data_IF_945594037462
#
_entry.id   IF_945594037462
#
_cell.length_a   1.000
_cell.length_b   1.000
_cell.length_c   1.000
_cell.angle_alpha   90.00
_cell.angle_beta   90.00
_cell.angle_gamma   90.00
#
_symmetry.space_group_name_H-M   'P 1'
#
loop_
_entity.id
_entity.type
_entity.pdbx_description
1 polymer ?
#
# COMPACT_ATOMS: atom_id res chain seq x y z
N UNK A 1 60.56 -2.54 42.31
CA UNK A 1 59.49 -3.84 42.21
C UNK A 1 59.03 -3.64 40.86
N UNK A 2 58.99 -4.06 39.36
CA UNK A 2 58.30 -3.94 38.42
C UNK A 2 57.46 -5.17 38.23
N UNK A 3 56.41 -4.64 38.35
CA UNK A 3 55.50 -5.92 37.89
C UNK A 3 54.83 -6.09 36.49
N UNK A 4 55.57 -6.94 35.62
CA UNK A 4 55.15 -7.03 34.35
C UNK A 4 53.76 -8.08 33.99
N UNK A 5 53.22 -7.27 33.22
CA UNK A 5 51.74 -7.35 32.79
C UNK A 5 51.28 -8.14 31.78
N UNK A 6 51.04 -9.15 32.10
CA UNK A 6 51.07 -10.40 30.80
C UNK A 6 49.72 -10.47 30.15
N UNK A 7 49.82 -9.89 28.79
CA UNK A 7 48.12 -9.77 28.24
C UNK A 7 48.37 -11.05 27.29
N UNK A 8 47.15 -11.79 27.78
CA UNK A 8 46.57 -13.07 27.26
C UNK A 8 45.58 -12.76 26.27
N UNK A 9 45.71 -12.71 24.97
CA UNK A 9 45.05 -12.86 23.97
C UNK A 9 44.25 -13.44 23.80
N UNK A 10 42.38 -13.51 23.92
CA UNK A 10 41.29 -14.46 23.79
C UNK A 10 41.06 -14.05 22.58
N UNK A 11 41.64 -14.51 21.43
CA UNK A 11 40.49 -14.02 19.96
C UNK A 11 39.80 -15.34 20.18
N UNK A 12 38.35 -15.22 20.73
CA UNK A 12 37.89 -16.42 21.19
C UNK A 12 36.66 -16.80 19.92
N UNK A 13 37.22 -17.62 18.86
CA UNK A 13 36.31 -17.50 17.26
C UNK A 13 34.55 -17.23 17.24
N UNK A 14 33.92 -16.07 16.83
CA UNK A 14 32.93 -15.87 16.51
C UNK A 14 31.93 -16.87 15.78
N UNK A 15 31.48 -17.95 16.29
CA UNK A 15 30.76 -19.00 15.41
C UNK A 15 29.07 -18.07 15.64
N UNK A 16 28.88 -18.20 13.80
CA UNK A 16 27.75 -17.61 14.09
C UNK A 16 26.54 -18.66 14.32
N UNK A 17 25.96 -18.23 15.29
CA UNK A 17 24.76 -19.11 16.02
C UNK A 17 23.34 -19.05 14.85
N UNK A 18 23.40 -20.63 13.92
CA UNK A 18 22.55 -20.30 13.00
C UNK A 18 21.37 -20.40 14.12
N UNK A 19 20.74 -19.09 14.22
CA UNK A 19 19.23 -18.99 14.46
C UNK A 19 18.29 -19.85 13.72
N UNK A 20 17.50 -20.91 14.34
CA UNK A 20 16.90 -21.60 13.56
C UNK A 20 15.71 -21.00 13.25
N UNK A 21 15.12 -21.53 11.81
CA UNK A 21 14.31 -20.70 11.13
C UNK A 21 12.71 -21.30 12.16
N UNK A 22 12.51 -20.03 12.33
CA UNK A 22 11.01 -20.22 13.26
C UNK A 22 10.03 -20.73 12.45
N UNK A 23 9.59 -21.71 13.09
CA UNK A 23 7.91 -22.52 12.26
C UNK A 23 7.41 -21.43 12.20
N UNK A 24 6.53 -21.23 11.45
CA UNK A 24 5.14 -20.99 11.23
C UNK A 24 4.08 -21.02 12.17
N UNK A 25 3.75 -20.47 12.78
CA UNK A 25 2.68 -20.86 14.22
C UNK A 25 1.98 -21.50 13.67
N UNK A 26 0.70 -23.01 13.56
CA UNK A 26 -0.16 -23.30 12.61
C UNK A 26 -1.40 -22.47 12.48
N UNK A 27 -1.71 -21.91 13.58
CA UNK A 27 -2.39 -20.49 13.50
C UNK A 27 -2.39 -19.24 12.94
N UNK A 28 -0.70 -19.07 12.50
CA UNK A 28 -0.78 -18.26 11.32
C UNK A 28 -1.66 -18.05 10.08
N UNK A 29 -2.45 -17.20 10.18
CA UNK A 29 -3.80 -17.60 9.20
C UNK A 29 -2.26 -16.72 7.80
N UNK A 30 -2.19 -17.63 7.23
CA UNK A 30 -1.30 -16.84 5.55
C UNK A 30 -2.44 -15.52 4.82
N UNK A 31 -2.41 -14.86 4.99
CA UNK A 31 -3.28 -14.01 4.37
C UNK A 31 -2.91 -14.13 2.61
N UNK A 32 -3.66 -14.99 2.21
CA UNK A 32 -3.81 -15.32 0.95
C UNK A 32 -4.20 -13.47 -0.03
N UNK A 33 -3.59 -12.76 -0.21
CA UNK A 33 -3.75 -11.70 -1.15
C UNK A 33 -3.57 -11.76 -2.54
N UNK A 34 -4.93 -12.29 -2.99
CA UNK A 34 -5.05 -12.30 -3.86
C UNK A 34 -5.07 -11.12 -5.23
N UNK A 35 -4.04 -11.08 -5.96
CA UNK A 35 -4.31 -10.00 -6.85
C UNK A 35 -5.66 -9.38 -7.61
N UNK A 36 -6.25 -8.17 -7.40
CA UNK A 36 -7.36 -7.85 -7.90
C UNK A 36 -7.54 -8.03 -9.59
N UNK A 37 -8.48 -8.86 -10.37
CA UNK A 37 -8.17 -8.90 -11.59
C UNK A 37 -8.81 -7.38 -11.91
N UNK A 38 -8.27 -7.23 -13.06
CA UNK A 38 -9.52 -5.97 -14.00
C UNK A 38 -10.33 -6.69 -14.37
N UNK A 39 -11.98 -5.97 -14.55
CA UNK A 39 -12.73 -6.10 -15.11
C UNK A 39 -12.67 -5.57 -16.52
N UNK A 40 -12.56 -6.99 -17.75
CA UNK A 40 -12.60 -6.74 -18.85
C UNK A 40 -13.38 -7.15 -19.85
N UNK A 41 -14.83 -7.67 -19.55
CA UNK A 41 -16.05 -8.26 -19.92
C UNK A 41 -16.60 -6.99 -20.85
N UNK A 42 -17.89 -7.83 -21.43
CA UNK A 42 -18.90 -6.72 -21.95
C UNK A 42 -19.69 -6.11 -21.02
N UNK A 43 -19.78 -4.82 -20.70
CA UNK A 43 -20.12 -3.89 -19.75
C UNK A 43 -20.14 -4.27 -18.37
N UNK A 44 -19.05 -4.84 -17.73
CA UNK A 44 -18.43 -5.76 -17.00
C UNK A 44 -18.29 -3.52 -15.35
N UNK A 45 -17.92 -2.73 -16.81
CA UNK A 45 -18.24 -1.56 -15.98
C UNK A 45 -19.18 -0.72 -15.94
N UNK A 46 -20.21 -1.37 -16.21
CA UNK A 46 -21.96 -0.86 -16.02
C UNK A 46 -22.32 0.26 -14.89
N UNK A 47 -22.56 1.20 -14.86
CA UNK A 47 -23.18 1.75 -13.61
C UNK A 47 -22.33 2.40 -13.00
N UNK A 48 -20.67 2.37 -12.88
CA UNK A 48 -19.57 3.01 -12.55
C UNK A 48 -19.57 4.16 -12.11
N UNK A 49 -20.50 5.02 -12.94
CA UNK A 49 -20.73 6.65 -12.26
C UNK A 49 -21.67 6.44 -11.16
N UNK A 50 -22.75 5.49 -10.98
CA UNK A 50 -23.42 5.16 -10.03
C UNK A 50 -23.15 4.59 -8.45
N UNK A 51 -21.68 3.60 -8.63
CA UNK A 51 -21.16 3.66 -7.58
C UNK A 51 -20.02 4.72 -7.02
N UNK A 52 -19.52 5.55 -7.95
CA UNK A 52 -18.59 6.72 -7.63
C UNK A 52 -19.78 7.58 -6.72
N UNK A 53 -21.53 7.72 -7.38
CA UNK A 53 -21.67 8.88 -6.20
C UNK A 53 -22.47 8.25 -5.31
N UNK A 54 -22.24 6.62 -5.03
CA UNK A 54 -22.97 6.55 -4.12
C UNK A 54 -21.87 6.50 -3.00
N UNK A 55 -20.50 6.33 -3.53
CA UNK A 55 -19.52 6.38 -3.04
C UNK A 55 -19.39 8.07 -2.18
N UNK A 56 -19.56 8.72 -3.12
CA UNK A 56 -19.22 9.94 -2.87
C UNK A 56 -20.54 10.29 -1.64
N UNK A 57 -21.72 9.92 -1.80
CA UNK A 57 -22.81 10.08 -1.06
C UNK A 57 -22.24 9.56 0.64
N UNK A 58 -21.31 8.36 0.68
CA UNK A 58 -21.03 7.79 1.45
C UNK A 58 -19.83 8.55 2.47
N UNK A 59 -18.56 9.19 1.33
CA UNK A 59 -17.99 9.62 1.82
C UNK A 59 -18.69 11.28 3.18
N UNK A 60 -19.42 11.75 2.14
CA UNK A 60 -20.00 13.44 3.17
C UNK A 60 -20.87 12.68 3.99
N UNK A 61 -21.65 11.68 3.96
CA UNK A 61 -22.54 11.17 5.39
C UNK A 61 -21.66 10.65 6.54
N UNK A 62 -20.76 10.09 6.33
CA UNK A 62 -19.80 9.81 7.32
C UNK A 62 -18.99 10.62 8.34
N UNK A 63 -18.83 11.98 7.38
CA UNK A 63 -18.09 13.10 7.91
C UNK A 63 -18.87 13.66 9.11
N UNK A 64 -18.72 13.90 10.55
CA UNK A 64 -19.30 14.76 11.06
C UNK A 64 -19.47 16.15 10.82
N UNK A 65 -19.15 16.59 9.92
CA UNK A 65 -18.69 18.60 9.46
C UNK A 65 -19.89 18.46 8.44
N UNK A 66 -20.50 19.95 8.99
CA UNK A 66 -21.57 20.01 7.66
C UNK A 66 -20.91 20.38 6.20
N UNK A 67 -22.10 20.07 5.16
CA UNK A 67 -20.96 19.95 4.05
C UNK A 67 -20.72 21.46 3.38
N UNK A 68 -21.26 21.92 3.82
CA UNK A 68 -20.64 23.71 3.73
C UNK A 68 -19.28 23.59 3.55
N UNK A 69 -18.71 23.28 4.91
CA UNK A 69 -17.28 23.44 5.45
C UNK A 69 -16.23 22.47 4.57
N UNK A 70 -17.12 21.04 4.39
CA UNK A 70 -16.18 19.91 3.37
C UNK A 70 -16.44 21.08 2.08
N UNK A 71 -17.26 21.88 1.66
CA UNK A 71 -16.87 22.55 0.42
C UNK A 71 -16.14 23.21 -0.04
N UNK A 72 -15.86 24.30 1.33
CA UNK A 72 -14.49 25.43 1.82
C UNK A 72 -13.57 24.88 1.21
N UNK A 73 -13.50 23.79 2.20
CA UNK A 73 -11.96 23.08 2.05
C UNK A 73 -11.21 22.43 0.60
N UNK A 74 -12.53 21.78 0.30
CA UNK A 74 -12.47 21.17 -1.28
C UNK A 74 -11.92 22.66 -2.07
N UNK A 75 -12.22 23.39 -1.74
CA UNK A 75 -12.56 24.96 -2.77
C UNK A 75 -10.71 25.15 -2.04
N UNK A 76 -10.64 25.53 -1.47
CA UNK A 76 -9.48 25.91 -0.88
C UNK A 76 -8.01 25.36 -1.49
N UNK A 77 -8.59 23.64 -1.35
CA UNK A 77 -7.39 22.44 -2.07
C UNK A 77 -7.04 22.49 -3.27
N UNK A 78 -8.63 22.92 -4.11
CA UNK A 78 -8.49 22.67 -5.76
C UNK A 78 -8.31 24.28 -6.17
N UNK A 79 -8.67 25.35 -5.35
CA UNK A 79 -8.64 26.45 -5.80
C UNK A 79 -9.39 26.43 -6.89
N UNK A 80 -10.84 26.27 -6.59
CA UNK A 80 -11.99 26.52 -7.26
C UNK A 80 -12.90 26.60 -6.36
N UNK A 81 -14.07 27.15 -6.90
CA UNK A 81 -15.38 27.73 -6.09
C UNK A 81 -16.36 26.58 -5.92
N UNK A 82 -16.36 25.82 -4.88
CA UNK A 82 -17.26 24.45 -4.74
C UNK A 82 -18.08 24.84 -3.30
N UNK A 83 -19.81 24.64 -3.76
CA UNK A 83 -20.58 24.93 -3.53
C UNK A 83 -21.30 23.48 -2.68
N UNK A 84 -21.95 23.94 -1.14
CA UNK A 84 -22.62 22.19 -0.97
C UNK A 84 -23.75 21.86 -2.45
N UNK A 85 -24.55 23.00 -2.45
CA UNK A 85 -25.07 22.28 -3.66
C UNK A 85 -24.82 21.59 -4.70
N UNK A 86 -23.20 21.60 -5.34
CA UNK A 86 -22.42 20.95 -6.19
C UNK A 86 -22.02 19.89 -4.80
N UNK A 87 -22.11 19.96 -3.88
CA UNK A 87 -21.58 17.90 -3.44
C UNK A 87 -23.38 17.22 -2.95
N UNK A 88 -24.43 18.13 -2.98
CA UNK A 88 -25.76 17.49 -2.86
C UNK A 88 -25.66 16.96 -4.56
N UNK A 89 -25.59 17.35 -5.44
CA UNK A 89 -25.90 17.04 -6.70
C UNK A 89 -24.94 15.65 -6.80
N UNK A 90 -23.37 15.44 -6.36
CA UNK A 90 -22.76 14.60 -6.97
C UNK A 90 -23.20 13.46 -6.07
N UNK A 91 -23.60 13.65 -5.06
CA UNK A 91 -24.12 12.16 -3.78
C UNK A 91 -25.52 11.67 -3.68
N UNK A 92 -26.11 12.55 -4.93
CA UNK A 92 -27.81 12.31 -5.53
C UNK A 92 -27.94 10.96 -6.61
N UNK A 93 -27.69 9.55 -6.03
CA UNK A 93 -28.13 8.58 -6.98
C UNK A 93 -29.11 8.94 -8.27
N UNK A 94 -30.06 9.83 -7.79
CA UNK A 94 -31.49 10.11 -8.78
C UNK A 94 -30.34 10.66 -9.89
N UNK A 95 -29.38 11.82 -9.50
CA UNK A 95 -28.88 12.60 -10.77
C UNK A 95 -27.71 12.26 -11.18
N UNK A 96 -28.00 10.88 -12.57
CA UNK A 96 -26.82 10.46 -12.80
C UNK A 96 -26.23 11.71 -13.77
N UNK A 97 -26.85 12.29 -14.26
CA UNK A 97 -26.43 13.74 -15.72
C UNK A 97 -25.56 14.78 -14.72
N UNK A 98 -24.94 14.30 -13.16
CA UNK A 98 -24.27 15.00 -12.58
C UNK A 98 -22.99 14.36 -11.73
N UNK A 99 -22.27 14.33 -13.04
CA UNK A 99 -21.31 13.78 -13.16
C UNK A 99 -19.68 14.04 -11.95
N UNK A 100 -19.11 13.45 -11.41
CA UNK A 100 -18.54 13.84 -10.10
C UNK A 100 -16.82 14.07 -11.10
N UNK A 101 -16.24 15.41 -11.52
CA UNK A 101 -15.36 15.77 -12.50
C UNK A 101 -13.78 14.99 -10.90
N UNK A 102 -12.93 14.59 -11.71
CA UNK A 102 -11.77 13.45 -11.22
C UNK A 102 -11.12 14.41 -10.09
N UNK A 103 -10.73 15.62 -10.42
CA UNK A 103 -10.37 16.34 -9.29
C UNK A 103 -11.18 16.35 -7.87
N UNK A 104 -12.23 16.82 -8.07
CA UNK A 104 -13.44 16.84 -7.18
C UNK A 104 -13.10 15.20 -6.29
N UNK A 105 -13.79 14.23 -6.63
CA UNK A 105 -13.28 12.95 -6.45
C UNK A 105 -12.51 12.90 -5.21
N UNK A 106 -11.12 13.33 -5.87
CA UNK A 106 -9.91 12.96 -5.17
C UNK A 106 -9.73 13.86 -3.85
N UNK A 107 -10.13 15.62 -4.03
CA UNK A 107 -10.16 16.43 -3.21
C UNK A 107 -11.41 16.10 -2.25
N UNK A 108 -12.68 15.75 -2.50
CA UNK A 108 -13.47 15.08 -1.28
C UNK A 108 -12.79 13.70 -0.98
N UNK A 109 -11.65 12.59 -0.88
CA UNK A 109 -11.20 11.46 -0.04
C UNK A 109 -10.40 12.31 0.53
N UNK A 110 -9.53 13.28 -0.05
CA UNK A 110 -8.41 13.65 0.82
C UNK A 110 -9.09 14.66 2.33
N UNK A 111 -10.26 15.43 1.81
CA UNK A 111 -10.62 16.56 2.92
C UNK A 111 -11.45 15.42 3.65
N UNK A 112 -12.24 14.21 3.57
CA UNK A 112 -12.92 13.43 4.54
C UNK A 112 -11.81 12.66 5.18
N UNK A 113 -10.77 12.25 4.64
CA UNK A 113 -10.04 10.95 4.93
C UNK A 113 -10.52 9.77 4.84
N UNK A 114 -11.00 9.55 3.92
CA UNK A 114 -12.20 8.36 3.63
C UNK A 114 -11.44 7.47 2.34
N UNK A 115 -10.14 7.30 2.31
CA UNK A 115 -9.11 7.34 1.48
C UNK A 115 -10.31 5.79 0.99
N UNK A 116 -10.06 4.85 2.33
CA UNK A 116 -10.58 3.83 2.46
C UNK A 116 -11.96 2.96 1.25
N UNK A 117 -12.76 4.32 1.34
CA UNK A 117 -13.87 3.62 0.42
C UNK A 117 -13.24 4.02 -1.81
N UNK A 118 -12.34 4.10 -1.66
CA UNK A 118 -11.81 4.57 -3.21
C UNK A 118 -11.38 2.81 -3.52
N UNK A 119 -10.93 2.05 -2.18
CA UNK A 119 -10.03 0.48 -2.86
C UNK A 119 -11.50 -0.51 -3.36
N UNK A 120 -12.85 -0.71 -2.98
CA UNK A 120 -13.36 -1.37 -4.60
C UNK A 120 -13.90 -0.51 -5.78
N UNK A 121 -13.20 0.52 -5.92
CA UNK A 121 -13.71 1.45 -7.00
C UNK A 121 -12.14 0.69 -8.23
N UNK A 122 -10.64 0.65 -7.17
CA UNK A 122 -9.60 0.65 -7.42
C UNK A 122 -9.69 -0.69 -8.26
N UNK A 123 -9.97 -2.25 -7.40
CA UNK A 123 -10.65 -3.27 -7.54
C UNK A 123 -11.08 -3.25 -8.92
N UNK A 124 -12.21 -2.97 -9.40
CA UNK A 124 -12.77 -2.94 -10.48
C UNK A 124 -11.97 -2.73 -11.67
N UNK A 125 -10.66 -2.00 -11.76
CA UNK A 125 -9.56 -1.63 -12.38
C UNK A 125 -8.17 -2.58 -12.11
N UNK A 126 -8.41 -3.66 -11.13
CA UNK A 126 -7.44 -4.41 -11.27
C UNK A 126 -6.35 -3.67 -10.02
N UNK A 127 -6.39 -2.95 -9.53
CA UNK A 127 -5.70 -2.23 -8.32
C UNK A 127 -6.59 -2.47 -6.97
N UNK A 128 -5.25 -2.26 -5.99
CA UNK A 128 -5.71 -2.26 -4.84
C UNK A 128 -4.34 -1.23 -4.06
N UNK A 129 -5.69 -0.15 -3.39
CA UNK A 129 -5.60 1.14 -3.10
C UNK A 129 -4.66 0.48 -1.33
N UNK A 130 -3.93 1.27 -0.97
CA UNK A 130 -3.12 1.45 0.47
C UNK A 130 -2.23 2.40 0.75
N UNK A 131 -3.01 2.36 2.65
CA UNK A 131 -3.28 3.94 3.21
C UNK A 131 -1.94 3.39 4.05
N UNK A 132 -1.52 5.31 4.42
CA UNK A 132 -0.64 5.21 5.50
C UNK A 132 0.61 4.16 5.43
N UNK A 133 0.53 3.56 6.38
CA UNK A 133 1.66 2.06 6.73
C UNK A 133 1.48 0.88 5.93
N UNK A 134 0.44 0.95 5.72
CA UNK A 134 0.02 -0.30 4.70
C UNK A 134 1.38 -0.32 3.39
N UNK A 135 1.26 1.10 2.86
CA UNK A 135 2.60 1.47 1.86
C UNK A 135 4.09 1.10 1.89
N UNK A 136 4.47 1.44 3.84
CA UNK A 136 5.72 1.13 4.02
C UNK A 136 6.03 -0.57 4.31
N UNK A 137 4.27 -1.36 4.70
CA UNK A 137 4.51 -2.61 4.62
C UNK A 137 4.82 -3.72 3.45
N UNK A 138 3.60 -3.42 2.43
CA UNK A 138 4.31 -3.55 1.00
C UNK A 138 5.60 -3.23 0.19
N UNK A 139 5.97 -1.89 0.66
CA UNK A 139 7.26 -1.91 0.06
C UNK A 139 8.23 -2.77 0.71
N UNK A 140 8.40 -3.52 2.38
CA UNK A 140 9.46 -3.91 3.09
C UNK A 140 8.82 -5.35 2.41
N UNK A 141 7.85 -6.00 2.01
CA UNK A 141 7.29 -7.22 1.62
C UNK A 141 8.15 -7.52 0.10
N UNK A 142 7.95 -6.13 -0.69
CA UNK A 142 8.81 -6.13 -2.26
C UNK A 142 10.28 -6.05 -1.68
N UNK A 143 10.91 -5.30 -1.03
CA UNK A 143 12.40 -5.67 -0.67
C UNK A 143 12.78 -7.22 -0.19
N UNK A 144 11.88 -7.93 0.44
CA UNK A 144 12.26 -9.06 1.19
C UNK A 144 12.48 -10.03 -0.46
N UNK A 145 11.39 -9.83 -0.92
CA UNK A 145 11.56 -10.56 -2.17
C UNK A 145 12.25 -10.41 -3.52
N UNK A 146 13.16 -8.81 -3.19
CA UNK A 146 13.84 -8.80 -4.49
C UNK A 146 16.05 -9.38 -3.50
N UNK A 147 15.77 -9.09 -2.04
CA UNK A 147 16.67 -9.75 -1.29
C UNK A 147 16.42 -11.20 -1.07
N UNK A 148 15.20 -12.22 -1.29
CA UNK A 148 15.79 -13.52 -1.81
C UNK A 148 16.10 -14.06 -3.41
N UNK A 149 15.84 -13.23 -4.02
CA UNK A 149 15.69 -13.23 -5.65
C UNK A 149 17.31 -13.07 -5.83
N UNK A 150 18.20 -11.85 -5.76
CA UNK A 150 19.57 -12.05 -4.81
C UNK A 150 20.14 -12.86 -4.97
N UNK A 151 19.98 -13.39 -3.33
CA UNK A 151 20.37 -14.38 -2.93
C UNK A 151 20.33 -15.53 -3.52
N UNK A 152 19.52 -16.22 -4.09
CA UNK A 152 19.09 -17.35 -5.29
C UNK A 152 19.90 -17.41 -6.26
N UNK A 153 20.25 -15.73 -7.00
CA UNK A 153 20.65 -16.11 -7.63
C UNK A 153 22.61 -15.86 -7.54
N UNK A 154 23.28 -15.17 -6.50
CA UNK A 154 24.32 -15.49 -6.09
C UNK A 154 24.33 -17.01 -6.05
N UNK A 155 23.77 -17.84 -5.24
CA UNK A 155 23.87 -19.13 -5.16
C UNK A 155 23.78 -20.10 -6.50
N UNK A 156 23.71 -19.58 -7.23
CA UNK A 156 23.26 -20.21 -8.74
C UNK A 156 25.01 -19.90 -9.34
N UNK A 157 25.54 -18.43 -9.31
CA UNK A 157 25.99 -18.10 -9.64
C UNK A 157 27.84 -18.67 -9.04
N UNK A 158 27.61 -18.94 -7.47
CA UNK A 158 28.56 -19.64 -6.67
C UNK A 158 28.90 -20.74 -6.80
N UNK A 159 28.22 -21.58 -7.42
CA UNK A 159 27.77 -22.73 -8.29
C UNK A 159 28.45 -23.23 -9.44
N UNK A 160 28.45 -21.75 -9.96
CA UNK A 160 28.62 -22.19 -11.30
C UNK A 160 30.12 -21.26 -11.86
N UNK A 161 30.67 -21.00 -11.02
CA UNK A 161 31.95 -19.93 -10.47
C UNK A 161 32.83 -21.18 -10.27
N UNK A 162 33.88 -20.80 -11.57
CA UNK A 162 35.26 -22.13 -11.72
C UNK A 162 35.93 -21.66 -9.77
N UNK A 163 36.46 -22.89 -9.63
CA UNK A 163 37.32 -22.69 -8.00
C UNK A 163 38.34 -22.25 -8.49
N UNK A 164 38.74 -20.90 -8.51
CA UNK A 164 40.13 -19.96 -8.57
C UNK A 164 40.60 -21.13 -7.96
N UNK A 165 41.82 -22.06 -8.58
CA UNK A 165 43.22 -22.48 -7.79
C UNK A 165 43.95 -21.30 -7.15
N UNK A 166 43.94 -21.69 -5.88
CA UNK A 166 45.07 -21.04 -5.21
C UNK A 166 46.57 -21.09 -5.69
N UNK A 167 47.25 -20.38 -6.73
CA UNK A 167 48.55 -19.97 -7.08
C UNK A 167 49.44 -20.39 -5.34
N UNK A 168 50.34 -21.42 -5.62
CA UNK A 168 51.58 -21.97 -4.91
C UNK A 168 52.32 -20.44 -5.40
#
# INVERSE_FOLDING_TARGET
MARAWTGRSIFAGGGYRIVPKAKAHPDQVAFDFEAPAPRKGRAELAGLERRINETVGTMLNSDPRPREVIAAEMSVLLDEPISRAMLDAYSSPARIAHRVPMSRFWALAVVTARQDLLDPLLRDIGMAGLVGDEVKTARLGQLQQQIAAAQAEMRKLRGKAPKMRGGQ
#
